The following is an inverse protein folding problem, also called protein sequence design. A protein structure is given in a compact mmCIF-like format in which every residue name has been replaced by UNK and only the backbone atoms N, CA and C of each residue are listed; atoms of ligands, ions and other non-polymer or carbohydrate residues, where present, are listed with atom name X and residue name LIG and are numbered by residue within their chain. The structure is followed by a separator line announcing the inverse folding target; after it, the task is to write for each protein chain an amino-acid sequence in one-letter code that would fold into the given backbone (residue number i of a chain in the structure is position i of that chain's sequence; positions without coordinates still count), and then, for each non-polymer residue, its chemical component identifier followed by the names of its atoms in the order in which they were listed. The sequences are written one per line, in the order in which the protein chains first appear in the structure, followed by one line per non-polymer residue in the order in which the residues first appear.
data_IF_468479023392
#
_entry.id   IF_468479023392
#
_cell.length_a   1.000
_cell.length_b   1.000
_cell.length_c   1.000
_cell.angle_alpha   90.00
_cell.angle_beta   90.00
_cell.angle_gamma   90.00
#
_symmetry.space_group_name_H-M   'P 1'
#
loop_
_entity.id
_entity.type
_entity.pdbx_description
1 polymer ?
#
# COMPACT_ATOMS: atom_id res chain seq x y z
N UNK A 1 -31.41 -2.35 -8.79
CA UNK A 1 -30.03 -2.99 -9.15
C UNK A 1 -29.07 -2.41 -8.80
N UNK A 2 -28.19 -2.73 -7.66
CA UNK A 2 -26.91 -2.33 -7.10
C UNK A 2 -26.37 -3.02 -7.36
N UNK A 3 -25.35 -2.86 -8.03
CA UNK A 3 -23.68 -3.54 -8.17
C UNK A 3 -23.00 -3.13 -8.32
N UNK A 4 -23.33 -1.86 -7.38
CA UNK A 4 -21.65 -1.35 -7.01
C UNK A 4 -20.81 -1.95 -5.89
N UNK A 5 -19.93 -2.74 -6.24
CA UNK A 5 -18.83 -2.75 -4.98
C UNK A 5 -18.15 -1.88 -4.68
N UNK A 6 -18.49 -1.75 -3.52
CA UNK A 6 -18.17 -0.72 -2.30
C UNK A 6 -16.68 -1.90 -1.61
N UNK A 7 -15.50 -1.31 -1.96
CA UNK A 7 -14.46 -2.10 -0.70
C UNK A 7 -14.76 -1.45 0.81
N UNK A 8 -14.86 -2.18 1.40
CA UNK A 8 -14.77 -1.71 2.46
C UNK A 8 -13.11 -2.31 3.61
N UNK A 9 -12.79 -1.12 3.28
CA UNK A 9 -11.48 -1.13 4.12
C UNK A 9 -11.58 -1.28 5.45
N UNK A 10 -12.12 -0.65 6.21
CA UNK A 10 -12.45 -0.58 7.73
C UNK A 10 -12.92 -2.00 7.92
N UNK A 11 -13.73 -3.31 7.30
CA UNK A 11 -13.48 -4.94 7.39
C UNK A 11 -12.33 -5.41 7.43
N UNK A 12 -11.94 -5.65 6.32
CA UNK A 12 -10.66 -6.07 6.15
C UNK A 12 -9.82 -6.11 7.37
N UNK A 13 -9.35 -4.27 7.78
CA UNK A 13 -8.53 -4.14 9.28
C UNK A 13 -9.46 -4.91 10.45
N UNK A 14 -10.41 -4.79 10.25
CA UNK A 14 -11.52 -5.26 11.44
C UNK A 14 -10.77 -6.94 11.15
N UNK A 15 -10.97 -7.74 10.32
CA UNK A 15 -10.89 -9.00 10.23
C UNK A 15 -9.25 -9.49 10.91
N UNK A 16 -8.37 -8.14 10.34
CA UNK A 16 -6.93 -8.85 10.97
C UNK A 16 -6.54 -8.44 12.58
N UNK A 17 -7.75 -7.97 12.91
CA UNK A 17 -7.49 -7.34 14.62
C UNK A 17 -7.56 -8.31 15.47
N UNK A 18 -7.28 -9.81 15.08
CA UNK A 18 -7.72 -10.89 16.53
C UNK A 18 -6.24 -11.26 16.70
N UNK A 19 -5.44 -11.11 15.99
CA UNK A 19 -3.94 -11.76 16.18
C UNK A 19 -3.01 -10.99 17.12
N UNK A 20 -3.11 -11.47 18.09
CA UNK A 20 -2.28 -10.45 18.86
C UNK A 20 -0.77 -11.03 18.61
N UNK A 21 -0.07 -10.34 18.38
CA UNK A 21 1.39 -10.50 18.41
C UNK A 21 2.15 -11.69 18.36
N UNK A 22 3.05 -11.58 17.24
CA UNK A 22 4.11 -12.61 17.00
C UNK A 22 5.02 -11.65 16.62
N UNK A 23 5.76 -11.54 17.75
CA UNK A 23 7.10 -10.81 16.69
C UNK A 23 7.93 -11.50 16.34
N UNK A 24 7.64 -11.85 15.26
CA UNK A 24 8.44 -12.72 14.12
C UNK A 24 9.38 -11.45 13.52
N UNK A 25 10.71 -11.98 13.93
CA UNK A 25 12.25 -11.67 12.72
C UNK A 25 11.47 -12.24 11.90
N UNK A 26 11.01 -11.66 10.52
CA UNK A 26 10.41 -12.03 9.13
C UNK A 26 11.71 -12.10 8.34
N UNK A 27 12.53 -12.60 7.52
CA UNK A 27 13.30 -12.99 6.80
C UNK A 27 12.04 -13.39 5.35
N UNK A 28 11.44 -12.32 4.20
CA UNK A 28 10.96 -12.59 3.57
C UNK A 28 10.49 -11.61 2.56
N UNK A 29 10.03 -10.46 3.59
CA UNK A 29 10.19 -9.13 2.86
C UNK A 29 11.14 -8.44 1.94
N UNK A 30 11.22 -8.69 0.72
CA UNK A 30 11.96 -8.30 -0.13
C UNK A 30 11.76 -6.91 -0.67
N UNK A 31 12.81 -6.07 -0.47
CA UNK A 31 12.55 -4.75 -1.03
C UNK A 31 12.61 -4.78 -1.95
N UNK A 32 12.03 -3.90 -3.25
CA UNK A 32 12.45 -4.00 -4.66
C UNK A 32 13.07 -2.48 -5.11
N UNK A 33 12.35 -1.75 -4.91
CA UNK A 33 12.27 -0.46 -5.39
C UNK A 33 11.13 0.63 -4.91
N UNK A 34 11.43 2.30 -4.53
CA UNK A 34 11.20 2.78 -4.19
C UNK A 34 10.53 4.21 -5.75
N UNK A 35 9.06 4.12 -5.45
CA UNK A 35 8.86 4.94 -6.32
C UNK A 35 8.85 6.77 -6.51
N UNK A 36 8.72 6.72 -5.02
CA UNK A 36 8.88 8.19 -4.82
C UNK A 36 8.65 8.65 -3.76
N UNK A 37 8.76 10.20 -3.05
CA UNK A 37 9.02 10.54 -1.60
C UNK A 37 7.63 11.83 -2.04
N UNK A 38 6.62 11.97 -1.38
CA UNK A 38 5.37 13.42 -1.26
C UNK A 38 5.41 13.61 0.02
N UNK A 39 6.07 14.62 0.22
CA UNK A 39 6.15 15.23 1.85
C UNK A 39 6.59 13.94 2.64
N UNK A 40 5.96 13.43 3.82
CA UNK A 40 6.21 12.49 4.40
C UNK A 40 5.79 11.16 4.39
N UNK A 41 5.59 11.10 3.25
CA UNK A 41 5.19 9.45 2.61
C UNK A 41 5.78 8.98 1.08
N UNK A 42 6.74 8.04 2.35
CA UNK A 42 7.38 7.33 1.20
C UNK A 42 6.65 6.57 0.20
N UNK A 43 6.90 5.94 -0.53
CA UNK A 43 6.09 5.28 -1.43
C UNK A 43 6.86 3.72 -2.06
N UNK A 44 7.29 2.55 -1.73
CA UNK A 44 7.94 1.78 -1.92
C UNK A 44 7.17 0.26 -2.85
N UNK A 45 7.83 -0.68 -3.69
CA UNK A 45 7.63 -1.57 -3.32
C UNK A 45 8.52 -3.02 -2.78
N UNK A 46 7.91 -3.90 -2.59
CA UNK A 46 7.98 -4.82 -1.93
C UNK A 46 7.82 -6.18 -2.34
N UNK A 47 8.10 -7.18 -2.60
CA UNK A 47 7.52 -8.36 -2.98
C UNK A 47 7.78 -9.16 -1.54
N UNK A 48 6.63 -9.92 -0.54
CA UNK A 48 6.79 -10.92 0.27
C UNK A 48 6.47 -12.19 -0.37
N UNK A 49 7.06 -13.17 0.30
CA UNK A 49 7.07 -14.49 -0.38
C UNK A 49 6.58 -15.35 0.84
N UNK A 50 6.24 -14.80 1.81
CA UNK A 50 5.87 -15.56 3.31
C UNK A 50 4.57 -15.32 3.44
N UNK A 51 3.54 -14.63 2.86
CA UNK A 51 2.34 -14.31 2.66
C UNK A 51 1.72 -15.69 2.83
N UNK A 52 0.31 -15.95 3.44
CA UNK A 52 -0.28 -17.11 3.38
C UNK A 52 -1.61 -17.47 1.98
N UNK A 53 -1.33 -15.83 1.50
CA UNK A 53 -1.93 -16.11 -0.38
C UNK A 53 -0.39 -16.27 -0.86
N UNK A 54 0.83 -16.77 -0.88
CA UNK A 54 1.61 -17.17 -1.89
C UNK A 54 2.97 -15.94 -1.67
N UNK A 55 2.66 -16.03 -3.16
CA UNK A 55 4.18 -14.91 -3.65
C UNK A 55 3.39 -13.30 -3.93
N UNK A 56 3.53 -12.08 -3.41
CA UNK A 56 2.64 -11.15 -3.58
C UNK A 56 3.32 -10.14 -3.57
N UNK A 57 3.78 -9.22 -4.65
CA UNK A 57 3.94 -7.65 -4.78
C UNK A 57 3.22 -6.63 -3.78
N UNK A 58 3.59 -5.53 -3.17
CA UNK A 58 3.66 -4.84 -2.18
C UNK A 58 3.69 -3.69 -2.13
N UNK A 59 2.52 -2.83 -2.90
CA UNK A 59 3.06 -1.27 -2.96
C UNK A 59 2.58 -0.61 -1.34
N UNK A 60 3.76 -0.33 -0.40
CA UNK A 60 3.91 0.65 0.91
C UNK A 60 3.61 1.67 0.75
N UNK A 61 3.51 2.57 1.94
CA UNK A 61 3.26 4.36 2.22
C UNK A 61 3.52 4.05 3.48
N UNK A 62 5.09 4.64 3.60
CA UNK A 62 5.84 4.76 4.59
C UNK A 62 5.27 6.15 4.94
N UNK A 63 4.81 6.39 7.02
CA UNK A 63 4.64 7.64 7.00
C UNK A 63 5.22 7.72 8.47
N UNK A 64 5.70 8.72 9.16
CA UNK A 64 6.20 8.90 10.34
C UNK A 64 5.54 8.51 11.81
N UNK A 65 4.33 8.54 11.29
CA UNK A 65 3.44 7.34 12.35
C UNK A 65 3.29 5.76 12.04
N UNK A 66 4.12 5.53 11.06
CA UNK A 66 3.68 3.78 10.94
C UNK A 66 3.45 3.60 9.44
N UNK A 67 3.13 2.44 8.89
CA UNK A 67 3.17 2.02 7.74
C UNK A 67 1.31 2.31 7.21
N UNK A 68 0.91 3.12 6.51
CA UNK A 68 -0.52 2.28 5.58
C UNK A 68 -0.61 1.20 5.65
N UNK A 69 -2.10 0.87 5.40
CA UNK A 69 -2.05 -0.90 4.76
C UNK A 69 -1.62 -1.10 3.59
N UNK A 70 -0.49 -1.89 2.61
CA UNK A 70 -0.44 -1.94 1.27
C UNK A 70 -1.33 -2.67 0.44
N UNK A 71 -1.53 -2.09 -0.67
CA UNK A 71 -1.94 -2.52 -1.83
C UNK A 71 -1.12 -3.93 -2.12
N UNK A 72 -1.64 -4.94 -1.96
CA UNK A 72 -1.40 -6.29 -2.16
C UNK A 72 -1.66 -6.16 -4.23
N UNK A 73 -0.87 -7.19 -4.86
CA UNK A 73 -0.90 -7.62 -6.03
C UNK A 73 -0.36 -9.21 -6.11
N UNK A 74 -1.41 -10.13 -6.52
CA UNK A 74 -1.05 -11.27 -6.51
C UNK A 74 -1.63 -11.77 -7.79
N UNK A 75 -0.65 -13.24 -8.44
CA UNK A 75 0.33 -13.43 -7.77
C UNK A 75 1.25 -12.41 -8.17
N UNK A 76 2.56 -12.68 -7.89
CA UNK A 76 4.02 -12.12 -8.14
C UNK A 76 4.65 -12.30 -9.79
N UNK A 77 3.88 -12.27 -10.32
CA UNK A 77 4.08 -12.69 -12.14
C UNK A 77 4.71 -11.62 -12.81
N UNK A 78 4.96 -11.43 -13.93
CA UNK A 78 5.37 -10.32 -14.57
C UNK A 78 4.19 -9.78 -14.76
N UNK A 79 3.33 -10.35 -15.37
CA UNK A 79 2.27 -9.18 -15.33
C UNK A 79 1.60 -8.55 -13.94
N UNK A 80 1.67 -8.91 -12.78
CA UNK A 80 1.98 -8.29 -11.58
C UNK A 80 2.37 -7.82 -11.38
N UNK A 81 3.45 -7.49 -12.18
CA UNK A 81 4.68 -6.43 -11.56
C UNK A 81 4.52 -4.91 -12.75
N UNK A 82 4.03 -5.38 -14.23
CA UNK A 82 3.43 -4.16 -14.54
C UNK A 82 2.21 -3.57 -13.68
N UNK A 83 1.42 -4.46 -12.96
CA UNK A 83 0.32 -3.83 -12.71
C UNK A 83 0.28 -3.03 -11.41
N UNK A 84 1.21 -3.90 -10.63
CA UNK A 84 2.17 -2.96 -8.67
C UNK A 84 3.13 -1.89 -9.56
N UNK A 85 3.24 -1.47 -10.79
CA UNK A 85 4.04 -0.35 -11.43
C UNK A 85 3.04 0.43 -11.00
N UNK A 86 2.05 0.48 -12.27
CA UNK A 86 0.78 1.41 -12.01
C UNK A 86 0.05 1.69 -11.08
N UNK A 87 0.00 0.83 -9.95
CA UNK A 87 -0.51 1.22 -8.21
C UNK A 87 0.48 2.23 -8.19
N UNK A 88 1.78 1.95 -7.91
CA UNK A 88 2.68 2.43 -7.07
C UNK A 88 2.76 4.07 -7.79
N UNK A 89 2.79 4.44 -9.45
CA UNK A 89 2.83 5.54 -9.55
C UNK A 89 1.42 6.39 -9.59
N UNK A 90 0.03 5.84 -9.53
CA UNK A 90 -0.62 6.03 -8.98
C UNK A 90 -0.92 6.39 -7.74
N UNK A 91 -0.76 5.94 -7.19
CA UNK A 91 -0.46 6.39 -5.34
C UNK A 91 0.34 7.66 -5.64
N UNK A 92 1.20 7.43 -5.83
CA UNK A 92 2.33 8.83 -5.70
C UNK A 92 1.64 10.04 -6.09
N UNK A 93 1.41 9.72 -7.47
CA UNK A 93 0.23 10.87 -7.97
C UNK A 93 -0.61 11.75 -7.29
N UNK A 94 -1.29 10.62 -6.89
CA UNK A 94 -2.34 10.66 -5.55
C UNK A 94 -2.04 11.94 -4.21
N UNK A 95 -1.00 11.35 -3.71
CA UNK A 95 -0.09 11.71 -2.60
C UNK A 95 0.18 13.46 -2.98
N UNK A 96 0.79 13.32 -4.43
CA UNK A 96 0.95 14.78 -4.69
C UNK A 96 -0.05 15.79 -5.32
N UNK A 97 -1.46 15.52 -5.50
CA UNK A 97 -2.41 15.84 -5.80
C UNK A 97 -3.23 16.23 -4.16
N UNK A 98 -3.06 15.49 -3.20
CA UNK A 98 -3.67 15.88 -1.95
C UNK A 98 -2.52 17.08 -0.84
N UNK A 99 -0.86 16.60 -1.57
CA UNK A 99 -0.18 17.70 -1.26
C UNK A 99 -0.66 19.02 -1.67
N UNK A 100 -0.65 19.22 -2.94
CA UNK A 100 -1.10 20.43 -3.70
C UNK A 100 -2.45 21.37 -2.93
N UNK A 101 -3.69 19.93 -2.29
CA UNK A 101 -4.75 20.80 -2.02
C UNK A 101 -4.85 21.30 -0.33
N UNK A 102 -3.64 20.67 0.22
CA UNK A 102 -3.41 21.33 1.62
C UNK A 102 -3.07 22.56 1.44
N UNK A 103 -2.47 23.07 0.64
CA UNK A 103 -2.39 24.67 0.38
C UNK A 103 -3.60 25.64 -0.17
N UNK A 104 -4.29 24.70 -0.39
CA UNK A 104 -5.25 25.65 -1.41
C UNK A 104 -6.90 26.29 -0.10
N UNK A 105 -6.72 25.57 1.31
CA UNK A 105 -7.55 25.96 2.10
C UNK A 105 -7.20 27.00 2.75
N UNK A 106 -6.77 27.89 2.89
CA UNK A 106 -6.46 29.01 3.52
C UNK A 106 -7.26 30.07 3.13
N UNK A 107 -8.53 29.94 3.48
CA UNK A 107 -9.54 31.27 3.09
C UNK A 107 -9.26 32.26 4.45
N UNK A 108 -8.99 33.30 4.27
CA UNK A 108 -8.74 33.98 4.93
C UNK A 108 -10.49 35.04 5.71
#
# INVERSE_FOLDING_TARGET
MDNVIRPDFQRAAKARGGERKASCTAPAAQYVKTYGEVGHHAVSLVRDRSSPQGDVYKVMIDTPGGQIGPVGVEPATADGMFDVDLVGVAVVRTLELMAQRSGDFDVA
#
